data_IF_668165163609
#
_entry.id   IF_668165163609
#
_cell.length_a   1.000
_cell.length_b   1.000
_cell.length_c   1.000
_cell.angle_alpha   90.00
_cell.angle_beta   90.00
_cell.angle_gamma   90.00
#
_symmetry.space_group_name_H-M   'P 1'
#
loop_
_entity.id
_entity.type
_entity.pdbx_description
1 polymer ?
#
# COMPACT_ATOMS: atom_id res chain seq x y z
N UNK A 1 28.67 0.53 40.70
CA UNK A 1 29.31 -0.20 39.17
C UNK A 1 28.05 -0.79 38.74
N UNK A 2 27.26 -0.32 37.98
CA UNK A 2 25.96 -1.00 37.17
C UNK A 2 25.01 -0.13 36.83
N UNK A 3 25.37 0.51 36.30
CA UNK A 3 24.29 1.30 35.59
C UNK A 3 23.61 1.03 34.74
N UNK A 4 22.38 0.78 35.07
CA UNK A 4 21.08 -0.23 34.77
C UNK A 4 21.02 -0.02 33.26
N UNK A 5 20.91 -0.73 32.53
CA UNK A 5 21.17 -0.99 31.18
C UNK A 5 20.11 -0.06 30.22
N UNK A 6 18.72 -0.31 30.58
CA UNK A 6 17.62 0.76 30.95
C UNK A 6 17.83 1.99 31.05
N UNK A 7 18.91 2.47 31.83
CA UNK A 7 19.25 3.95 31.77
C UNK A 7 20.26 4.46 30.85
N UNK A 8 21.13 4.00 30.13
CA UNK A 8 22.29 3.80 29.46
C UNK A 8 21.62 4.23 27.69
N UNK A 9 20.78 3.22 27.16
CA UNK A 9 20.04 3.64 26.08
C UNK A 9 19.72 5.18 25.78
N UNK A 10 18.53 5.83 26.22
CA UNK A 10 18.33 6.97 26.40
C UNK A 10 19.59 8.17 26.35
N UNK A 11 20.59 7.62 27.49
CA UNK A 11 21.43 9.02 27.53
C UNK A 11 22.30 8.56 25.64
N UNK A 12 22.83 7.67 25.55
CA UNK A 12 23.58 7.66 23.99
C UNK A 12 22.49 7.98 23.38
N UNK A 13 21.17 8.31 22.84
CA UNK A 13 20.60 8.33 22.19
C UNK A 13 20.41 9.74 22.04
N UNK A 14 20.30 10.60 23.06
CA UNK A 14 20.33 11.76 23.34
C UNK A 14 21.77 12.63 23.04
N UNK A 15 22.96 11.68 23.16
CA UNK A 15 24.24 12.45 22.74
C UNK A 15 24.28 11.93 21.62
N UNK A 16 23.79 11.13 20.57
CA UNK A 16 23.73 11.13 19.26
C UNK A 16 23.06 12.08 18.52
N UNK A 17 21.97 12.18 19.56
CA UNK A 17 21.64 13.48 17.96
C UNK A 17 22.07 14.73 18.49
N UNK A 18 22.25 15.30 19.53
CA UNK A 18 22.81 16.22 19.79
C UNK A 18 24.35 16.36 18.85
N UNK A 19 25.09 15.63 18.83
CA UNK A 19 26.55 15.08 18.04
C UNK A 19 25.84 15.31 16.41
N UNK A 20 24.42 14.67 16.28
CA UNK A 20 24.27 14.72 14.73
C UNK A 20 24.06 16.21 14.48
N UNK A 21 23.63 16.95 15.29
CA UNK A 21 22.78 18.49 15.10
C UNK A 21 23.69 19.55 15.48
N UNK A 22 24.96 19.10 16.31
CA UNK A 22 25.74 20.07 16.46
C UNK A 22 27.19 20.20 15.76
N UNK A 23 27.46 19.13 15.24
CA UNK A 23 28.77 18.58 14.80
C UNK A 23 28.80 18.17 13.09
N UNK A 24 27.40 17.22 12.79
CA UNK A 24 27.73 16.70 11.47
C UNK A 24 26.88 17.55 10.80
N UNK A 25 25.74 17.82 11.46
CA UNK A 25 24.96 18.73 9.97
C UNK A 25 25.17 19.88 9.73
N UNK A 26 25.98 21.03 10.67
CA UNK A 26 26.80 22.16 10.00
C UNK A 26 28.01 21.62 8.60
N UNK A 27 28.39 20.55 9.05
CA UNK A 27 29.55 19.99 8.00
C UNK A 27 29.25 20.22 6.36
N UNK A 28 27.13 20.01 6.05
CA UNK A 28 26.87 19.72 4.95
C UNK A 28 26.69 21.05 4.60
N UNK A 29 25.92 21.44 3.16
CA UNK A 29 25.83 22.06 2.48
C UNK A 29 24.39 22.75 2.72
N UNK A 30 24.07 23.75 2.38
CA UNK A 30 22.67 23.74 2.26
C UNK A 30 21.83 23.22 1.39
N UNK A 31 21.82 22.56 0.40
CA UNK A 31 21.51 21.76 -0.60
C UNK A 31 21.45 20.51 -0.27
N UNK A 32 22.48 20.02 0.46
CA UNK A 32 22.76 19.05 0.92
C UNK A 32 21.79 18.36 2.67
N UNK A 33 21.58 19.68 3.27
CA UNK A 33 20.84 19.43 4.35
C UNK A 33 19.52 19.48 3.82
N UNK A 34 18.94 20.45 2.90
CA UNK A 34 17.39 20.02 2.13
C UNK A 34 17.31 18.96 1.60
N UNK A 35 18.29 18.17 1.01
CA UNK A 35 17.60 16.86 0.11
C UNK A 35 17.84 15.73 1.33
N UNK A 36 18.39 15.94 2.83
CA UNK A 36 18.55 15.08 3.80
C UNK A 36 17.48 14.92 4.64
N UNK A 37 16.50 16.21 4.87
CA UNK A 37 15.22 16.87 5.40
C UNK A 37 14.53 16.05 4.59
N UNK A 38 14.33 16.04 3.06
CA UNK A 38 13.92 15.73 2.21
C UNK A 38 13.14 14.35 1.91
N UNK A 39 14.75 13.65 2.26
CA UNK A 39 14.14 12.37 2.37
C UNK A 39 13.91 11.51 3.38
N UNK A 40 14.24 12.24 4.51
CA UNK A 40 13.86 11.60 5.98
C UNK A 40 12.42 10.85 6.29
N UNK A 41 11.48 11.35 5.60
CA UNK A 41 10.30 10.64 5.55
C UNK A 41 10.79 9.44 4.80
N UNK A 42 10.94 8.88 4.43
CA UNK A 42 11.33 7.40 3.38
C UNK A 42 12.40 6.76 4.16
N UNK A 43 11.56 5.65 4.24
CA UNK A 43 12.60 4.41 5.15
C UNK A 43 13.63 3.55 3.53
N UNK A 44 13.51 3.86 2.29
CA UNK A 44 14.20 3.48 1.37
C UNK A 44 13.70 4.51 0.46
N UNK A 45 14.94 4.69 -0.52
CA UNK A 45 14.54 5.59 -1.72
C UNK A 45 15.73 5.58 -2.71
N UNK A 46 15.26 5.48 -4.17
CA UNK A 46 16.36 5.26 -5.18
C UNK A 46 16.54 6.52 -5.66
N UNK A 47 17.86 6.63 -6.86
CA UNK A 47 17.75 7.60 -7.51
C UNK A 47 17.01 8.68 -7.75
N UNK A 48 16.10 7.77 -8.83
CA UNK A 48 14.24 8.30 -9.66
C UNK A 48 13.50 8.58 -8.37
N UNK A 49 13.30 8.33 -7.65
CA UNK A 49 12.84 8.91 -6.26
C UNK A 49 13.05 9.81 -5.73
N UNK A 50 14.29 10.17 -5.13
CA UNK A 50 15.18 10.90 -4.86
C UNK A 50 14.88 12.20 -5.60
N UNK A 51 14.99 11.94 -7.05
CA UNK A 51 14.63 13.09 -8.03
C UNK A 51 13.61 13.71 -8.25
N UNK A 52 12.33 12.80 -7.75
CA UNK A 52 11.19 13.02 -8.08
C UNK A 52 10.41 13.93 -7.05
N UNK A 53 10.66 13.05 -6.13
CA UNK A 53 10.64 13.32 -4.48
C UNK A 53 11.45 14.75 -3.91
N UNK A 54 12.39 14.68 -3.95
CA UNK A 54 12.83 16.01 -3.88
C UNK A 54 12.50 17.76 -4.14
N UNK A 55 12.79 17.25 -5.95
CA UNK A 55 12.93 17.93 -6.99
C UNK A 55 13.99 18.69 -7.42
N UNK A 56 15.49 17.91 -6.96
CA UNK A 56 16.32 18.08 -6.79
C UNK A 56 17.05 17.11 -8.04
N UNK A 57 17.33 17.74 -8.93
CA UNK A 57 18.04 17.05 -10.37
C UNK A 57 19.37 16.62 -10.29
N UNK A 58 20.24 16.66 -9.06
CA UNK A 58 21.24 16.59 -8.61
C UNK A 58 21.47 15.84 -7.85
N UNK A 59 20.10 15.08 -6.94
CA UNK A 59 19.92 14.30 -6.01
C UNK A 59 20.89 12.97 -5.86
N UNK A 60 21.04 12.30 -6.90
CA UNK A 60 22.17 10.99 -6.88
C UNK A 60 23.30 11.36 -6.53
N UNK A 61 23.75 12.51 -7.16
CA UNK A 61 25.18 13.25 -7.11
C UNK A 61 25.57 13.62 -5.63
N UNK A 62 24.56 14.24 -5.09
CA UNK A 62 24.31 14.70 -3.62
C UNK A 62 24.42 13.34 -3.02
N UNK A 63 23.81 12.44 -2.75
CA UNK A 63 23.57 11.61 -2.31
C UNK A 63 25.02 10.96 -2.41
N UNK A 64 25.74 10.35 -3.85
CA UNK A 64 27.46 9.90 -3.56
C UNK A 64 28.07 10.69 -2.42
N UNK A 65 28.32 11.60 -2.90
CA UNK A 65 28.93 12.49 -2.51
C UNK A 65 28.57 13.00 -0.82
N UNK A 66 27.50 12.46 0.20
CA UNK A 66 27.12 12.57 1.20
C UNK A 66 28.32 10.92 1.94
N UNK A 67 27.82 10.25 0.83
CA UNK A 67 28.22 8.15 1.25
C UNK A 67 29.50 8.41 1.31
N UNK A 68 30.20 9.27 0.55
CA UNK A 68 31.79 9.01 0.27
C UNK A 68 32.65 10.05 1.75
N UNK A 69 31.81 10.78 2.40
CA UNK A 69 32.50 11.79 3.43
C UNK A 69 31.41 11.48 4.98
N UNK A 70 30.39 10.48 4.84
CA UNK A 70 29.66 9.89 6.01
C UNK A 70 28.76 9.00 5.89
N UNK A 71 28.51 7.91 7.04
CA UNK A 71 28.14 6.68 7.27
C UNK A 71 26.30 7.36 7.42
N UNK A 72 25.84 8.39 7.17
CA UNK A 72 24.84 8.58 7.29
C UNK A 72 23.55 7.69 6.73
N UNK A 73 23.99 7.27 5.37
CA UNK A 73 23.19 6.27 4.74
C UNK A 73 23.69 5.24 3.67
N UNK A 74 23.14 4.25 4.04
CA UNK A 74 23.65 3.11 3.45
C UNK A 74 22.98 2.62 2.35
N UNK A 75 23.50 2.48 1.26
CA UNK A 75 24.12 1.55 -0.04
C UNK A 75 23.13 0.05 0.31
N UNK A 76 21.74 0.00 -0.31
CA UNK A 76 21.55 -1.69 -0.33
C UNK A 76 21.41 -1.78 -1.70
N UNK A 77 21.58 -1.36 -2.72
CA UNK A 77 21.77 -1.99 -3.62
C UNK A 77 22.16 -1.03 -4.48
N UNK A 78 22.40 -1.41 -6.43
CA UNK A 78 23.06 -0.71 -6.68
C UNK A 78 22.54 0.72 -6.72
N UNK A 79 21.05 1.16 -6.75
CA UNK A 79 20.73 2.43 -7.02
C UNK A 79 19.23 2.90 -5.03
N UNK A 80 19.84 1.65 -4.80
CA UNK A 80 18.83 1.75 -3.67
C UNK A 80 19.50 1.93 -2.39
N UNK A 81 19.14 2.83 -1.55
CA UNK A 81 19.53 3.69 -0.07
C UNK A 81 18.61 3.70 1.08
N UNK A 82 19.12 3.63 2.25
CA UNK A 82 18.63 3.69 3.72
C UNK A 82 19.48 4.62 4.57
N UNK A 83 18.44 5.53 5.34
CA UNK A 83 19.20 5.67 5.93
C UNK A 83 19.79 5.15 7.71
N UNK A 84 20.45 5.40 8.38
CA UNK A 84 20.60 4.94 9.41
C UNK A 84 19.66 4.99 10.37
N UNK A 85 18.97 4.27 11.05
CA UNK A 85 17.97 4.85 11.60
C UNK A 85 17.77 5.79 12.36
N UNK A 86 18.47 5.74 13.52
CA UNK A 86 18.52 6.84 14.40
C UNK A 86 18.99 8.37 13.43
N UNK A 87 19.52 8.22 12.19
CA UNK A 87 19.93 9.18 11.70
C UNK A 87 18.97 9.69 11.38
N UNK A 88 17.72 9.00 10.60
CA UNK A 88 16.18 9.29 9.93
C UNK A 88 15.66 9.59 11.26
N UNK A 89 15.30 9.06 11.71
CA UNK A 89 14.98 9.85 13.38
C UNK A 89 14.76 11.09 13.68
N UNK A 90 16.61 11.24 13.82
CA UNK A 90 16.70 12.86 13.83
C UNK A 90 16.54 13.88 13.03
N UNK A 91 16.79 13.43 11.79
CA UNK A 91 17.04 14.29 10.20
C UNK A 91 14.66 14.60 10.46
N UNK A 92 14.50 13.72 10.81
CA UNK A 92 12.66 13.39 10.26
C UNK A 92 12.25 14.72 11.91
N UNK A 93 12.77 14.35 12.79
CA UNK A 93 12.48 15.26 14.02
C UNK A 93 12.56 16.92 13.62
N UNK A 94 13.98 17.01 13.35
CA UNK A 94 14.40 18.14 12.85
C UNK A 94 13.55 18.77 11.53
N UNK A 95 12.99 18.24 10.68
CA UNK A 95 12.46 18.37 9.32
C UNK A 95 10.99 19.02 9.98
N UNK A 96 10.42 18.43 10.54
CA UNK A 96 9.27 18.88 11.17
C UNK A 96 9.14 20.12 12.23
N UNK A 97 10.35 20.15 12.67
CA UNK A 97 10.61 21.06 13.59
C UNK A 97 10.68 23.26 12.45
N UNK A 98 11.25 22.42 11.40
CA UNK A 98 12.06 23.82 10.62
C UNK A 98 10.58 23.92 9.32
N UNK A 99 10.33 22.87 9.50
CA UNK A 99 9.03 23.26 8.03
C UNK A 99 7.61 22.78 8.69
N UNK A 100 6.67 23.61 7.69
CA UNK A 100 5.24 23.55 8.28
C UNK A 100 4.53 22.61 7.63
N UNK A 101 3.55 21.35 8.10
CA UNK A 101 2.83 20.13 7.72
C UNK A 101 2.59 20.24 6.45
N UNK A 102 2.12 21.56 5.58
CA UNK A 102 1.93 21.24 4.42
C UNK A 102 3.20 21.23 3.49
N UNK A 103 4.04 21.42 3.64
CA UNK A 103 5.19 20.76 2.89
C UNK A 103 5.58 19.48 2.83
N UNK A 104 5.44 18.73 4.83
CA UNK A 104 5.32 17.43 4.55
C UNK A 104 4.44 16.83 3.66
N UNK A 105 3.37 17.22 3.44
CA UNK A 105 1.93 17.15 2.36
C UNK A 105 2.13 16.70 1.15
N UNK A 106 3.23 17.89 0.92
CA UNK A 106 3.81 18.14 -0.29
C UNK A 106 4.63 17.02 -0.70
N UNK A 107 5.41 16.44 0.01
CA UNK A 107 6.68 15.44 0.10
C UNK A 107 5.87 13.92 0.10
N UNK A 108 5.14 13.91 1.02
CA UNK A 108 3.90 12.78 0.30
C UNK A 108 3.19 12.88 -0.57
N UNK A 109 2.51 13.63 -1.13
CA UNK A 109 1.89 13.70 -2.20
C UNK A 109 2.69 12.93 -3.57
N UNK A 110 4.18 13.60 -3.47
CA UNK A 110 4.63 13.34 -4.73
C UNK A 110 5.43 11.95 -4.57
N UNK A 111 5.76 11.62 -3.26
CA UNK A 111 5.90 9.87 -3.30
C UNK A 111 4.92 9.33 -3.56
N UNK A 112 3.95 9.63 -3.32
CA UNK A 112 2.66 8.69 -2.96
C UNK A 112 2.20 8.53 -4.82
N UNK A 113 2.48 9.45 -5.78
CA UNK A 113 2.71 9.38 -7.13
C UNK A 113 3.73 8.75 -8.04
N UNK A 114 4.83 8.97 -7.03
CA UNK A 114 5.70 8.01 -7.34
C UNK A 114 5.74 6.83 -7.92
N UNK A 115 4.44 6.15 -6.39
CA UNK A 115 5.18 4.74 -5.95
C UNK A 115 3.67 4.18 -7.10
N UNK A 116 2.98 5.02 -7.24
CA UNK A 116 1.57 4.63 -8.31
C UNK A 116 1.89 4.08 -9.17
N UNK A 117 2.67 5.31 -9.69
CA UNK A 117 3.26 5.37 -11.77
C UNK A 117 3.86 4.02 -11.57
N UNK A 118 4.50 3.88 -10.32
CA UNK A 118 5.60 2.53 -10.74
C UNK A 118 5.17 0.61 -10.03
N UNK A 119 3.45 0.96 -10.09
CA UNK A 119 2.63 -0.07 -9.66
C UNK A 119 3.35 -0.24 -8.58
N UNK A 120 3.30 0.22 -7.30
CA UNK A 120 3.99 -0.01 -6.01
C UNK A 120 2.96 0.38 -4.60
N UNK A 121 1.55 -0.25 -5.74
CA UNK A 121 0.09 -0.05 -5.00
C UNK A 121 0.14 0.22 -3.81
N UNK A 122 0.64 -0.87 -3.06
CA UNK A 122 0.56 -0.61 -1.15
C UNK A 122 1.71 0.50 -0.54
N UNK A 123 2.33 0.85 -1.29
CA UNK A 123 3.47 2.10 -0.75
C UNK A 123 2.22 3.47 -0.68
N UNK A 124 2.04 3.55 -1.96
CA UNK A 124 1.10 4.71 -2.60
C UNK A 124 0.11 5.15 -1.74
N UNK A 125 -0.58 3.57 -0.80
CA UNK A 125 -1.51 3.77 -0.01
C UNK A 125 -1.27 4.39 1.21
N UNK A 126 -0.15 4.04 1.32
CA UNK A 126 0.60 4.14 2.92
C UNK A 126 0.54 5.65 2.67
N UNK A 127 1.20 6.47 1.60
CA UNK A 127 1.43 7.99 1.82
C UNK A 127 -0.41 8.77 1.67
N UNK A 128 -1.26 7.97 1.02
CA UNK A 128 -2.16 8.87 0.65
C UNK A 128 -3.00 8.31 1.63
N UNK A 129 -2.99 7.36 3.08
CA UNK A 129 -3.49 7.36 4.53
C UNK A 129 -3.26 8.50 5.57
N UNK A 130 -1.40 8.60 4.91
CA UNK A 130 -1.11 10.44 5.92
C UNK A 130 -1.70 11.21 5.42
N UNK A 131 -1.91 11.60 4.19
CA UNK A 131 -2.38 12.60 3.52
C UNK A 131 -4.42 12.69 3.59
N UNK A 132 -4.86 11.32 4.02
CA UNK A 132 -6.10 11.25 4.39
C UNK A 132 -6.80 11.76 3.08
N UNK A 133 -6.42 11.11 2.21
CA UNK A 133 -6.87 11.25 0.93
C UNK A 133 -7.69 10.06 0.30
N UNK A 134 -8.98 9.86 0.91
CA UNK A 134 -10.17 8.73 0.47
C UNK A 134 -9.97 8.62 -0.46
N UNK A 135 -10.40 9.55 -1.31
CA UNK A 135 -10.53 9.53 -2.68
C UNK A 135 -9.75 8.61 -3.72
N UNK A 136 -8.31 9.07 -3.46
CA UNK A 136 -7.13 8.62 -4.09
C UNK A 136 -7.18 6.98 -3.48
N UNK A 137 -7.21 7.03 -2.33
CA UNK A 137 -6.91 4.84 -1.55
C UNK A 137 -8.59 4.68 -2.43
N UNK A 138 -9.55 4.84 -2.33
CA UNK A 138 -10.95 5.38 -3.63
C UNK A 138 -10.37 4.30 -4.72
N UNK A 139 -9.75 4.64 -5.14
CA UNK A 139 -9.25 4.61 -6.96
C UNK A 139 -7.87 3.55 -7.22
N UNK A 140 -7.39 3.59 -6.19
CA UNK A 140 -6.16 3.03 -6.10
C UNK A 140 -6.57 1.25 -5.57
N UNK A 141 -7.69 1.09 -4.43
CA UNK A 141 -8.00 0.00 -4.23
C UNK A 141 -8.99 -0.32 -5.35
N UNK A 142 -9.56 0.38 -6.38
CA UNK A 142 -10.29 -0.39 -7.25
C UNK A 142 -9.49 -0.59 -8.68
N UNK A 143 -8.52 -0.24 -8.61
CA UNK A 143 -7.13 -0.93 -9.63
C UNK A 143 -6.63 -2.00 -9.24
N UNK A 144 -6.58 -2.06 -8.07
CA UNK A 144 -5.80 -3.27 -7.09
C UNK A 144 -6.46 -4.69 -7.02
N UNK A 145 -7.61 -4.69 -6.36
CA UNK A 145 -8.62 -5.68 -6.69
C UNK A 145 -9.12 -6.58 -8.32
N UNK A 146 -7.79 -5.56 -9.39
CA UNK A 146 -8.08 -6.48 -10.37
C UNK A 146 -6.90 -7.42 -10.87
N UNK A 147 -5.94 -7.07 -9.99
CA UNK A 147 -4.55 -7.25 -10.41
C UNK A 147 -4.16 -8.35 -9.29
N UNK A 148 -4.17 -8.42 -8.09
CA UNK A 148 -3.90 -9.66 -7.27
C UNK A 148 -4.70 -9.57 -5.84
N UNK A 149 -5.65 -11.32 -6.66
CA UNK A 149 -6.22 -11.71 -5.30
C UNK A 149 -5.49 -12.76 -4.46
N UNK A 150 -4.12 -13.02 -4.41
CA UNK A 150 -3.49 -13.74 -3.70
C UNK A 150 -2.13 -13.07 -2.70
N UNK A 151 -1.98 -11.73 -2.41
CA UNK A 151 -1.02 -11.21 -1.95
C UNK A 151 -2.19 -10.50 -0.24
N UNK A 152 -3.30 -11.26 -0.25
CA UNK A 152 -4.06 -10.88 0.72
C UNK A 152 -4.16 -10.68 2.23
N UNK A 153 -2.82 -10.53 2.36
CA UNK A 153 -2.13 -9.61 3.76
C UNK A 153 -1.19 -9.04 4.07
N UNK A 154 -1.40 -7.27 3.04
CA UNK A 154 -0.92 -6.64 3.84
C UNK A 154 -1.72 -6.04 4.37
N UNK A 155 -1.01 -5.52 5.95
CA UNK A 155 -1.85 -4.71 7.04
C UNK A 155 -2.66 -3.33 6.08
N UNK A 156 -1.92 -2.78 5.60
CA UNK A 156 -2.23 -2.05 4.41
C UNK A 156 -3.10 -1.64 3.83
N UNK A 157 -3.84 -2.76 3.29
CA UNK A 157 -4.54 -2.59 2.41
C UNK A 157 -6.07 -2.79 3.22
N UNK A 158 -5.97 -3.74 4.16
CA UNK A 158 -6.97 -3.73 5.64
C UNK A 158 -7.32 -2.52 6.50
N UNK A 159 -6.28 -1.62 6.56
CA UNK A 159 -6.27 -0.40 7.03
C UNK A 159 -6.57 0.39 5.83
N UNK A 160 -6.34 0.46 4.86
CA UNK A 160 -7.50 1.30 3.65
C UNK A 160 -8.41 0.98 3.52
N UNK A 161 -8.92 -0.27 3.32
CA UNK A 161 -10.23 -0.22 3.44
C UNK A 161 -11.09 0.29 4.71
N UNK A 162 -11.05 0.14 5.93
CA UNK A 162 -11.13 0.53 7.23
C UNK A 162 -10.94 2.49 7.07
N UNK A 163 -10.27 3.05 6.27
CA UNK A 163 -10.77 4.63 6.15
C UNK A 163 -12.06 5.00 5.17
N UNK A 164 -12.45 3.96 4.32
CA UNK A 164 -13.68 3.69 3.85
C UNK A 164 -14.63 4.40 4.35
N UNK A 165 -15.93 5.22 4.03
CA UNK A 165 -17.06 5.25 4.46
C UNK A 165 -17.44 4.00 3.80
N UNK A 166 -18.94 3.51 4.48
CA UNK A 166 -19.34 1.82 4.64
C UNK A 166 -20.01 2.37 3.21
N UNK A 167 -20.70 3.69 3.09
CA UNK A 167 -21.70 4.30 1.66
C UNK A 167 -20.80 4.02 0.34
N UNK A 168 -19.38 4.44 0.64
CA UNK A 168 -18.49 4.46 -0.43
C UNK A 168 -18.45 3.08 -0.77
N UNK A 169 -18.40 1.73 -0.03
CA UNK A 169 -17.82 0.59 -0.27
C UNK A 169 -18.98 -0.19 -1.08
N UNK A 170 -20.33 0.34 -0.38
CA UNK A 170 -21.74 -0.50 -1.08
C UNK A 170 -21.90 0.73 -2.48
N UNK A 171 -21.27 1.44 -2.82
CA UNK A 171 -20.91 1.99 -3.98
C UNK A 171 -20.86 0.88 -5.09
N UNK A 172 -19.43 0.31 -4.88
CA UNK A 172 -18.72 -0.73 -5.89
C UNK A 172 -19.02 -2.00 -5.41
N UNK A 173 -19.61 -2.79 -6.32
CA UNK A 173 -19.13 -4.26 -6.04
C UNK A 173 -17.81 -4.99 -6.20
N UNK A 174 -16.68 -4.18 -6.42
CA UNK A 174 -15.47 -4.60 -6.36
C UNK A 174 -14.88 -4.27 -5.13
N UNK A 175 -14.87 -3.35 -4.55
CA UNK A 175 -15.04 -2.74 -3.09
C UNK A 175 -15.86 -3.74 -2.27
N UNK A 176 -17.33 -4.10 -2.02
CA UNK A 176 -17.71 -5.02 -1.27
C UNK A 176 -17.27 -6.19 -1.24
N UNK A 177 -16.70 -7.02 -2.57
CA UNK A 177 -15.95 -8.04 -2.75
C UNK A 177 -14.44 -7.98 -1.76
N UNK A 178 -13.78 -7.43 -2.30
CA UNK A 178 -12.50 -7.05 -0.97
C UNK A 178 -12.70 -6.78 0.26
N UNK A 179 -14.22 -6.09 0.80
CA UNK A 179 -14.43 -6.61 2.08
C UNK A 179 -14.88 -7.67 2.58
N UNK A 180 -15.90 -8.05 1.85
CA UNK A 180 -16.18 -9.53 2.50
C UNK A 180 -14.37 -10.60 2.20
N UNK A 181 -13.81 -10.94 1.35
CA UNK A 181 -12.48 -11.01 1.32
C UNK A 181 -11.97 -10.88 2.47
N UNK A 182 -11.51 -9.66 3.07
CA UNK A 182 -10.67 -9.21 4.26
C UNK A 182 -11.62 -10.06 5.17
N UNK A 183 -12.76 -9.49 5.60
CA UNK A 183 -13.21 -10.11 6.76
C UNK A 183 -13.42 -11.23 6.89
N UNK A 184 -13.77 -12.36 5.98
CA UNK A 184 -13.19 -13.85 6.11
C UNK A 184 -11.35 -13.98 6.37
N UNK A 185 -10.58 -13.59 5.66
CA UNK A 185 -9.44 -13.71 6.20
C UNK A 185 -9.25 -13.61 7.84
N UNK A 186 -9.69 -12.43 8.05
CA UNK A 186 -9.85 -12.08 9.54
C UNK A 186 -10.15 -13.29 10.45
N UNK A 187 -10.76 -14.17 10.21
CA UNK A 187 -11.77 -15.01 10.52
C UNK A 187 -13.01 -14.55 11.54
N UNK A 188 -13.96 -13.54 10.68
CA UNK A 188 -15.14 -12.82 10.69
C UNK A 188 -15.86 -13.45 9.98
N UNK A 189 -16.24 -14.54 9.66
CA UNK A 189 -17.39 -15.30 8.63
C UNK A 189 -18.60 -14.28 8.14
N UNK A 190 -19.65 -14.31 9.58
CA UNK A 190 -20.32 -13.36 9.65
C UNK A 190 -20.22 -12.02 9.10
N UNK A 191 -19.63 -11.14 9.23
CA UNK A 191 -19.44 -9.86 8.91
C UNK A 191 -18.77 -9.80 7.38
N UNK A 192 -17.88 -10.73 7.15
CA UNK A 192 -18.40 -11.39 5.50
C UNK A 192 -19.29 -11.49 4.52
N UNK A 193 -20.09 -12.22 5.55
CA UNK A 193 -21.64 -12.89 4.93
C UNK A 193 -22.40 -11.62 4.85
N UNK A 194 -22.31 -10.62 6.05
CA UNK A 194 -22.85 -9.76 5.40
C UNK A 194 -22.68 -8.50 4.51
N UNK A 195 -21.34 -8.32 4.08
CA UNK A 195 -20.87 -8.12 3.00
C UNK A 195 -21.56 -8.29 1.34
N UNK A 196 -21.03 -9.55 1.54
CA UNK A 196 -21.74 -10.67 0.86
C UNK A 196 -23.70 -10.63 0.17
N UNK A 197 -24.03 -10.31 1.24
CA UNK A 197 -25.66 -9.85 1.14
C UNK A 197 -25.72 -8.54 0.36
N UNK A 198 -25.41 -7.48 0.83
CA UNK A 198 -25.03 -5.96 0.69
C UNK A 198 -25.03 -6.25 -1.06
N UNK A 199 -23.95 -7.43 -1.84
CA UNK A 199 -23.62 -7.60 -3.29
C UNK A 199 -24.66 -7.97 -3.84
N UNK A 200 -25.67 -8.87 -3.24
CA UNK A 200 -26.36 -9.66 -3.38
C UNK A 200 -28.22 -8.90 -3.50
N UNK A 201 -28.11 -7.80 -2.40
CA UNK A 201 -29.07 -6.67 -3.16
C UNK A 201 -29.08 -6.08 -3.99
N UNK A 202 -27.51 -5.30 -4.03
CA UNK A 202 -27.12 -4.52 -5.62
C UNK A 202 -27.67 -4.78 -6.59
N UNK A 203 -26.99 -6.89 -6.65
CA UNK A 203 -27.93 -7.08 -8.07
C UNK A 203 -29.40 -7.43 -7.63
N UNK A 204 -30.08 -7.15 -7.00
CA UNK A 204 -31.50 -7.25 -7.11
C UNK A 204 -31.83 -5.65 -7.17
N UNK A 205 -31.25 -4.63 -7.29
CA UNK A 205 -31.63 -3.46 -7.25
C UNK A 205 -30.88 -2.62 -8.02
N UNK A 206 -30.40 -3.22 -8.86
CA UNK A 206 -30.00 -2.66 -10.28
C UNK A 206 -30.52 -3.22 -11.81
N UNK A 207 -31.40 -2.19 -12.40
CA UNK A 207 -31.07 -2.83 -13.66
C UNK A 207 -30.46 -3.31 -14.89
N UNK A 208 -31.18 -4.31 -15.45
CA UNK A 208 -30.21 -5.47 -16.01
C UNK A 208 -29.35 -4.52 -16.90
N UNK A 209 -29.37 -3.25 -17.31
CA UNK A 209 -28.97 -2.68 -18.59
C UNK A 209 -27.17 -2.22 -17.73
N UNK A 210 -27.36 -1.79 -16.50
CA UNK A 210 -26.04 -1.24 -15.73
C UNK A 210 -25.11 -2.40 -15.52
N UNK A 211 -24.05 -1.71 -16.38
CA UNK A 211 -22.92 -2.76 -16.44
C UNK A 211 -22.42 -2.79 -15.25
N UNK A 212 -22.52 -2.52 -13.73
CA UNK A 212 -22.34 -2.35 -12.96
C UNK A 212 -22.93 -4.06 -11.91
N UNK A 213 -24.15 -4.10 -12.73
CA UNK A 213 -25.26 -5.45 -12.10
C UNK A 213 -24.32 -6.61 -12.46
N UNK A 214 -23.49 -6.66 -13.75
CA UNK A 214 -22.42 -7.53 -14.10
C UNK A 214 -21.60 -7.71 -13.20
N UNK A 215 -20.93 -6.52 -12.77
CA UNK A 215 -19.60 -6.95 -12.08
C UNK A 215 -20.24 -7.19 -10.58
N UNK A 216 -21.32 -6.63 -10.25
CA UNK A 216 -22.08 -7.31 -9.22
C UNK A 216 -21.89 -8.98 -8.88
N UNK A 217 -22.70 -9.31 -10.13
CA UNK A 217 -22.68 -10.81 -10.11
C UNK A 217 -21.11 -11.62 -10.31
N UNK A 218 -20.63 -11.02 -10.99
CA UNK A 218 -19.23 -11.59 -11.33
C UNK A 218 -18.59 -11.46 -9.84
N UNK A 219 -18.27 -10.73 -8.79
CA UNK A 219 -17.87 -10.60 -7.75
C UNK A 219 -18.42 -11.43 -6.71
N UNK A 220 -20.02 -12.05 -6.84
CA UNK A 220 -20.60 -12.62 -6.17
C UNK A 220 -20.33 -14.36 -6.37
N UNK A 221 -20.32 -14.35 -7.78
CA UNK A 221 -19.59 -15.71 -8.70
C UNK A 221 -18.04 -16.19 -7.70
N UNK A 222 -17.50 -15.14 -7.69
CA UNK A 222 -16.11 -15.25 -7.24
C UNK A 222 -15.79 -15.37 -5.95
N UNK A 223 -17.13 -14.86 -4.85
CA UNK A 223 -16.98 -14.95 -3.84
C UNK A 223 -17.08 -16.67 -3.32
N UNK A 224 -18.19 -16.75 -3.71
CA UNK A 224 -18.64 -18.30 -3.81
C UNK A 224 -17.87 -19.36 -3.88
N UNK A 225 -16.78 -19.24 -4.73
CA UNK A 225 -15.37 -20.08 -5.37
C UNK A 225 -14.86 -19.92 -3.69
N UNK A 226 -14.55 -18.41 -3.29
CA UNK A 226 -12.96 -18.08 -3.14
C UNK A 226 -12.99 -18.04 -1.46
N UNK A 227 -14.00 -17.83 -1.04
CA UNK A 227 -14.17 -17.75 0.54
C UNK A 227 -14.38 -19.09 1.25
N UNK A 228 -13.23 -19.32 2.20
CA UNK A 228 -12.80 -20.48 2.77
C UNK A 228 -14.05 -21.33 3.75
N UNK A 229 -14.78 -20.46 4.12
CA UNK A 229 -15.94 -20.27 4.98
C UNK A 229 -16.85 -21.21 4.50
N UNK A 230 -16.91 -20.61 3.13
CA UNK A 230 -18.46 -21.47 2.29
C UNK A 230 -18.18 -22.98 2.12
N UNK A 231 -17.11 -23.34 1.93
CA UNK A 231 -16.47 -24.75 1.79
C UNK A 231 -16.75 -25.26 0.15
N UNK A 232 -16.44 -26.53 0.27
CA UNK A 232 -15.70 -27.00 -1.61
C UNK A 232 -17.61 -27.54 -1.69
N UNK A 233 -18.40 -28.26 -0.99
CA UNK A 233 -19.95 -28.38 -1.70
C UNK A 233 -20.32 -28.18 -2.81
N UNK A 234 -20.54 -26.56 -2.69
CA UNK A 234 -21.08 -25.79 -3.36
C UNK A 234 -20.36 -25.52 -5.28
N UNK A 235 -19.15 -25.42 -5.23
CA UNK A 235 -18.04 -25.03 -6.00
C UNK A 235 -18.88 -25.74 -7.34
N UNK A 236 -18.86 -27.18 -7.49
CA UNK A 236 -19.54 -27.57 -8.87
C UNK A 236 -20.93 -27.06 -9.34
N UNK A 237 -21.81 -26.12 -8.33
CA UNK A 237 -22.69 -25.58 -8.83
C UNK A 237 -22.43 -24.20 -9.21
N UNK A 238 -21.88 -23.77 -8.57
CA UNK A 238 -21.21 -22.32 -9.10
C UNK A 238 -20.33 -22.04 -10.41
N UNK A 239 -19.98 -23.25 -10.61
CA UNK A 239 -18.77 -23.03 -11.95
C UNK A 239 -20.19 -23.48 -13.00
N UNK A 240 -21.30 -24.48 -12.99
CA UNK A 240 -22.40 -24.76 -13.88
C UNK A 240 -22.98 -23.61 -14.13
N UNK A 241 -23.57 -22.55 -12.91
CA UNK A 241 -23.78 -21.28 -13.16
C UNK A 241 -23.44 -20.31 -13.82
N UNK A 242 -21.73 -20.12 -13.80
CA UNK A 242 -21.29 -19.45 -14.37
C UNK A 242 -20.85 -19.51 -15.34
N UNK A 243 -20.71 -20.99 -16.40
CA UNK A 243 -20.66 -21.66 -17.52
C UNK A 243 -22.01 -21.31 -18.08
N UNK A 244 -23.29 -21.50 -17.42
CA UNK A 244 -24.31 -20.82 -18.25
C UNK A 244 -24.13 -19.18 -18.93
N UNK A 245 -23.33 -18.79 -18.15
CA UNK A 245 -23.58 -16.88 -18.51
C UNK A 245 -22.62 -16.92 -19.57
N UNK A 246 -21.67 -17.33 -20.00
CA UNK A 246 -20.80 -17.68 -21.22
C UNK A 246 -21.59 -18.23 -22.37
N UNK A 247 -22.36 -18.69 -22.21
CA UNK A 247 -23.00 -19.34 -23.35
C UNK A 247 -24.05 -17.88 -23.91
N UNK A 248 -24.69 -17.18 -22.98
CA UNK A 248 -25.81 -16.13 -23.14
C UNK A 248 -25.26 -15.19 -23.70
N UNK A 249 -23.79 -14.90 -24.52
CA UNK A 249 -23.89 -13.41 -25.01
C UNK A 249 -21.90 -13.47 -25.49
N UNK A 250 -22.00 -13.45 -26.68
CA UNK A 250 -21.05 -12.92 -27.83
C UNK A 250 -20.74 -11.41 -27.68
N UNK A 251 -19.73 -10.68 -27.93
CA UNK A 251 -19.26 -9.68 -27.76
C UNK A 251 -18.06 -9.17 -26.42
N UNK A 252 -16.73 -8.89 -26.15
CA UNK A 252 -15.98 -8.81 -27.83
C UNK A 252 -15.00 -8.18 -26.77
N UNK A 253 -13.44 -8.79 -26.86
CA UNK A 253 -12.10 -8.98 -26.22
C UNK A 253 -12.01 -7.79 -25.36
N UNK A 254 -12.16 -7.73 -24.40
CA UNK A 254 -11.27 -7.60 -23.29
C UNK A 254 -10.33 -8.60 -23.02
N UNK A 255 -9.03 -9.04 -22.95
CA UNK A 255 -8.24 -9.73 -22.37
C UNK A 255 -7.89 -9.48 -21.02
N UNK A 256 -9.16 -9.77 -20.33
CA UNK A 256 -9.48 -10.12 -18.48
C UNK A 256 -9.21 -11.42 -18.32
N UNK A 257 -8.19 -12.27 -18.39
CA UNK A 257 -8.38 -13.36 -17.74
C UNK A 257 -8.21 -13.93 -16.94
N UNK A 258 -9.30 -14.74 -16.56
CA UNK A 258 -9.89 -14.78 -15.68
C UNK A 258 -8.46 -15.67 -14.59
N UNK A 259 -8.14 -15.03 -13.47
CA UNK A 259 -6.79 -15.87 -12.80
C UNK A 259 -7.16 -16.29 -11.75
N UNK A 260 -7.94 -17.55 -12.49
CA UNK A 260 -7.81 -18.69 -11.25
C UNK A 260 -7.33 -19.01 -10.27
N UNK A 261 -5.93 -19.14 -10.79
CA UNK A 261 -4.35 -18.68 -10.09
C UNK A 261 -3.78 -17.55 -9.76
N UNK A 262 -3.94 -16.63 -8.70
CA UNK A 262 -3.72 -15.39 -8.38
C UNK A 262 -2.52 -16.49 -7.62
N UNK A 263 -1.12 -16.36 -7.95
CA UNK A 263 -0.17 -17.06 -7.48
C UNK A 263 -0.41 -17.90 -5.76
N UNK A 264 -0.95 -18.92 -6.08
CA UNK A 264 -0.68 -19.93 -5.29
C UNK A 264 0.11 -20.83 -5.66
N UNK A 265 1.19 -20.62 -4.30
CA UNK A 265 2.08 -21.45 -3.61
C UNK A 265 1.86 -23.03 -4.18
N UNK A 266 1.67 -23.84 -4.70
CA UNK A 266 0.78 -25.29 -5.17
C UNK A 266 1.64 -26.18 -3.57
N UNK A 267 0.85 -26.43 -2.42
CA UNK A 267 0.78 -26.92 -1.85
C UNK A 267 0.26 -28.62 -2.44
N UNK A 268 0.65 -28.90 -2.94
CA UNK A 268 0.72 -30.17 -3.44
C UNK A 268 2.03 -30.64 -4.53
N UNK A 269 2.79 -30.63 -4.26
CA UNK A 269 3.85 -31.30 -4.11
C UNK A 269 4.20 -32.48 -2.72
N UNK A 270 3.48 -33.08 -2.67
CA UNK A 270 3.59 -34.76 -1.79
C UNK A 270 4.08 -35.46 -2.43
N UNK A 271 5.53 -35.49 -2.70
CA UNK A 271 6.16 -36.79 -3.37
C UNK A 271 7.57 -37.16 -2.80
#
# INVERSE_FOLDING_TARGET
PERSVQAIVPEVFDNIEKLLISDILPAFSEEEKELLFKLSPFDSFEDEMARDVTGLINAPALIRGINERSYLIFQQSRDGYRFVPIVQKVLFKEMKNLYPGEFIDGLYERAARYYEQNGLISRAIYFYKELKNIQKIRELLLEDTYMRPADGDSVELREAYAMLPEEMIKASPELMKGMCMIESLLGRPEESERWYREISQFIKNTPSEDPRRQAAWEAAACLDIALPHRGTENILRCLTNYAGLCDFGQYGSRDRGFNTAGNSVSFLNGG
#
